data_IF_194040787734
#
_entry.id   IF_194040787734
#
_cell.length_a   1.000
_cell.length_b   1.000
_cell.length_c   1.000
_cell.angle_alpha   90.00
_cell.angle_beta   90.00
_cell.angle_gamma   90.00
#
_symmetry.space_group_name_H-M   'P 1'
#
loop_
_entity.id
_entity.type
_entity.pdbx_description
1 polymer ?
#
# COMPACT_ATOMS: atom_id res chain seq x y z
N UNK A 1 26.53 4.66 13.07
CA UNK A 1 25.92 3.28 12.49
C UNK A 1 25.30 3.60 11.31
N UNK A 2 25.00 2.67 10.68
CA UNK A 2 24.27 2.60 9.57
C UNK A 2 23.08 2.42 9.48
N UNK A 3 22.52 2.65 9.07
CA UNK A 3 20.72 3.02 8.63
C UNK A 3 19.81 1.60 9.17
N UNK A 4 19.20 2.16 9.78
CA UNK A 4 18.29 0.60 10.42
C UNK A 4 16.98 0.57 9.53
N UNK A 5 16.71 -0.31 9.07
CA UNK A 5 15.77 -0.47 8.25
C UNK A 5 14.57 -1.14 9.11
N UNK A 6 13.50 0.07 8.96
CA UNK A 6 11.96 0.12 9.91
C UNK A 6 10.63 -0.92 8.65
N UNK A 7 9.96 -0.76 9.70
CA UNK A 7 8.54 -2.14 8.76
C UNK A 7 7.05 -0.89 9.08
N UNK A 8 6.62 -0.78 7.91
CA UNK A 8 4.96 -0.39 8.37
C UNK A 8 4.61 -1.26 7.53
N UNK A 9 3.94 -1.41 9.04
CA UNK A 9 2.39 -2.30 9.29
C UNK A 9 1.45 -1.08 8.68
N UNK A 10 1.24 -1.96 7.67
CA UNK A 10 -0.69 -1.49 6.60
C UNK A 10 -1.94 -2.22 7.23
N UNK A 11 -2.39 -1.61 7.55
CA UNK A 11 -4.10 -2.24 7.52
C UNK A 11 -5.32 -1.66 6.60
N UNK A 12 -6.29 -2.21 6.45
CA UNK A 12 -7.27 -1.53 6.00
C UNK A 12 -8.79 -2.31 5.57
N UNK A 13 -10.03 -1.68 5.68
CA UNK A 13 -11.14 -2.61 5.99
C UNK A 13 -11.23 -3.07 4.78
N UNK A 14 -11.67 -4.59 5.13
CA UNK A 14 -12.18 -5.28 4.14
C UNK A 14 -13.36 -4.97 2.80
N UNK A 15 -13.23 -4.79 1.70
CA UNK A 15 -14.02 -4.40 0.65
C UNK A 15 -14.98 -5.79 0.50
N UNK A 16 -16.08 -5.79 0.48
CA UNK A 16 -17.03 -6.42 0.08
C UNK A 16 -17.11 -6.78 -1.24
N UNK A 17 -16.68 -7.97 -1.61
CA UNK A 17 -16.84 -8.27 -2.93
C UNK A 17 -15.51 -8.15 -3.70
N UNK A 18 -14.01 -7.61 -3.03
CA UNK A 18 -12.85 -7.21 -3.54
C UNK A 18 -12.23 -8.86 -4.20
N UNK A 19 -11.78 -9.49 -5.15
CA UNK A 19 -10.84 -10.23 -4.85
C UNK A 19 -9.48 -10.22 -4.48
N UNK A 20 -8.94 -9.28 -4.12
CA UNK A 20 -7.33 -8.56 -3.37
C UNK A 20 -7.41 -7.02 -3.86
N UNK A 21 -6.31 -6.84 -3.27
CA UNK A 21 -6.11 -5.37 -2.84
C UNK A 21 -4.34 -5.23 -3.42
N UNK A 22 -4.54 -3.42 -3.93
CA UNK A 22 -3.07 -3.44 -4.38
C UNK A 22 -2.64 -2.29 -3.59
N UNK A 23 -1.16 -2.43 -3.28
CA UNK A 23 -0.70 -1.37 -2.35
C UNK A 23 0.53 -0.42 -3.22
N UNK A 24 0.28 0.54 -2.85
CA UNK A 24 1.17 2.05 -3.48
C UNK A 24 1.94 2.30 -2.65
N UNK A 25 3.04 2.91 -2.92
CA UNK A 25 3.61 3.64 -2.18
C UNK A 25 4.55 5.43 -2.93
N UNK A 26 5.21 5.64 -2.53
CA UNK A 26 5.56 6.94 -2.47
C UNK A 26 6.59 7.56 -1.63
N UNK A 27 7.36 8.21 -1.89
CA UNK A 27 8.69 9.53 -1.21
C UNK A 27 7.35 10.36 -1.05
N UNK A 28 6.58 10.79 -1.92
CA UNK A 28 6.42 12.00 -1.47
C UNK A 28 4.25 11.96 -1.68
N UNK A 29 3.72 12.48 -0.96
CA UNK A 29 2.40 12.65 -0.89
C UNK A 29 1.80 13.04 -2.34
N UNK A 30 1.94 14.12 -3.17
CA UNK A 30 1.74 14.39 -4.65
C UNK A 30 3.06 13.88 -5.66
N UNK A 31 3.41 13.09 -5.04
CA UNK A 31 4.53 12.50 -6.07
C UNK A 31 3.93 10.80 -7.56
N UNK A 32 4.92 10.33 -7.62
CA UNK A 32 4.64 9.46 -8.37
C UNK A 32 4.48 8.21 -7.19
N UNK A 33 3.23 6.99 -7.51
CA UNK A 33 3.42 5.75 -6.12
C UNK A 33 3.31 4.48 -7.54
N UNK A 34 3.58 3.92 -6.62
CA UNK A 34 4.24 2.36 -7.36
C UNK A 34 3.84 1.18 -6.60
N UNK A 35 3.41 0.25 -7.27
CA UNK A 35 2.75 -0.49 -7.07
C UNK A 35 3.53 -1.37 -6.20
N UNK A 36 3.45 -1.71 -4.83
CA UNK A 36 4.88 -2.30 -4.04
C UNK A 36 4.23 -4.05 -3.61
N UNK A 37 3.29 -4.12 -3.65
CA UNK A 37 2.26 -5.08 -3.17
C UNK A 37 0.88 -5.85 -3.43
N UNK A 38 0.97 -6.69 -3.68
CA UNK A 38 -0.88 -7.44 -3.92
C UNK A 38 -1.22 -8.32 -3.24
N UNK A 39 -2.05 -7.87 -2.63
CA UNK A 39 -2.25 -9.09 -1.69
C UNK A 39 -3.97 -9.31 -1.66
N UNK A 40 -4.57 -10.71 -0.98
CA UNK A 40 -5.97 -10.79 -0.57
C UNK A 40 -6.25 -10.46 0.82
N UNK A 41 -5.37 -10.50 1.70
CA UNK A 41 -5.63 -9.88 3.14
C UNK A 41 -5.91 -8.45 2.81
N UNK A 42 -6.02 -7.90 4.37
CA UNK A 42 -6.28 -6.82 4.47
C UNK A 42 -4.82 -6.25 5.22
N UNK A 43 -3.92 -6.71 5.22
CA UNK A 43 -2.89 -6.12 5.58
C UNK A 43 -1.71 -6.20 5.08
N UNK A 44 -0.99 -5.77 5.51
CA UNK A 44 0.62 -5.23 4.26
C UNK A 44 1.81 -4.62 4.99
N UNK A 45 3.06 -5.30 4.73
CA UNK A 45 3.83 -4.71 5.74
C UNK A 45 5.24 -4.40 4.23
N UNK A 46 5.84 -2.96 4.91
CA UNK A 46 6.82 -2.90 3.75
C UNK A 46 8.02 -2.50 4.68
N UNK A 47 8.97 -3.46 4.36
CA UNK A 47 9.97 -3.42 5.22
C UNK A 47 11.72 -2.67 4.64
N UNK A 48 11.09 -2.42 3.94
CA UNK A 48 11.88 -1.36 3.01
C UNK A 48 12.46 -0.05 3.34
N UNK A 49 11.89 0.70 4.36
CA UNK A 49 12.00 1.83 5.30
C UNK A 49 13.07 2.30 5.97
N UNK A 50 13.93 3.35 5.77
CA UNK A 50 14.87 3.34 6.36
C UNK A 50 14.36 4.32 7.49
N UNK A 51 15.55 4.40 8.30
CA UNK A 51 14.86 5.79 9.30
C UNK A 51 15.43 7.04 8.98
N UNK A 52 14.68 7.85 9.54
CA UNK A 52 14.57 9.09 9.33
C UNK A 52 14.07 9.16 7.78
N UNK A 53 13.43 8.47 7.12
CA UNK A 53 12.20 8.64 5.84
C UNK A 53 10.91 8.77 6.09
N UNK A 54 10.37 9.38 5.43
CA UNK A 54 8.83 9.18 5.03
C UNK A 54 8.51 8.74 4.03
N UNK A 55 7.59 7.76 4.02
CA UNK A 55 6.33 7.30 2.49
C UNK A 55 5.68 7.37 3.06
N UNK A 56 4.37 7.08 2.09
CA UNK A 56 2.69 7.59 1.73
C UNK A 56 2.47 6.37 1.23
N UNK A 57 1.22 5.94 1.52
CA UNK A 57 1.07 4.45 1.41
C UNK A 57 -0.38 4.61 0.98
N UNK A 58 -1.01 4.47 -0.33
CA UNK A 58 -2.71 3.86 -0.27
C UNK A 58 -3.02 2.96 -0.89
N UNK A 59 -3.86 2.49 -0.76
CA UNK A 59 -4.27 1.00 -1.14
C UNK A 59 -5.85 1.24 -1.89
N UNK A 60 -5.83 0.24 -3.06
CA UNK A 60 -7.44 0.30 -3.53
C UNK A 60 -7.98 -1.65 -3.67
N UNK A 61 -9.06 -1.91 -3.81
CA UNK A 61 -9.36 -2.74 -4.28
C UNK A 61 -9.29 -3.11 -5.51
N UNK A 62 -9.14 -4.55 -6.30
CA UNK A 62 -9.51 -5.19 -7.11
C UNK A 62 -10.79 -5.86 -7.42
N UNK A 63 -11.23 -6.42 -8.30
CA UNK A 63 -12.32 -7.37 -8.79
C UNK A 63 -12.11 -7.89 -9.98
N UNK A 64 -12.12 -9.31 -9.98
CA UNK A 64 -11.82 -9.83 -11.62
C UNK A 64 -13.12 -9.79 -11.69
N UNK A 65 -13.62 -9.38 -13.08
CA UNK A 65 -14.46 -9.81 -14.16
C UNK A 65 -14.42 -10.14 -15.25
N UNK A 66 -14.96 -11.36 -15.51
CA UNK A 66 -14.59 -12.25 -16.84
C UNK A 66 -12.87 -12.01 -17.28
N UNK A 67 -12.39 -12.35 -16.56
CA UNK A 67 -10.72 -12.23 -16.36
C UNK A 67 -9.91 -10.98 -16.44
N UNK A 68 -10.91 -10.19 -16.37
CA UNK A 68 -10.19 -8.72 -16.46
C UNK A 68 -10.87 -8.24 -15.05
N UNK A 69 -9.41 -7.21 -14.51
CA UNK A 69 -9.26 -6.75 -13.18
C UNK A 69 -10.04 -5.44 -13.15
N UNK A 70 -11.10 -5.20 -12.20
CA UNK A 70 -11.77 -3.68 -11.85
C UNK A 70 -11.15 -3.47 -10.71
N UNK A 71 -10.54 -1.64 -10.78
CA UNK A 71 -10.22 -0.94 -10.06
C UNK A 71 -11.08 -0.29 -8.98
N UNK A 72 -11.15 -0.37 -7.86
CA UNK A 72 -12.05 0.44 -6.66
C UNK A 72 -10.91 1.96 -6.84
N UNK A 73 -11.75 2.48 -6.07
CA UNK A 73 -11.10 3.69 -5.53
C UNK A 73 -9.88 3.59 -4.38
N UNK A 74 -8.93 4.78 -4.31
CA UNK A 74 -8.08 4.22 -3.54
C UNK A 74 -8.49 4.67 -2.60
N UNK A 75 -7.84 4.38 -1.10
CA UNK A 75 -7.97 4.65 0.02
C UNK A 75 -7.08 5.86 0.34
N UNK A 76 -7.83 6.62 1.27
CA UNK A 76 -6.83 7.74 1.87
C UNK A 76 -5.14 7.26 2.13
N UNK A 77 -4.66 8.48 1.58
CA UNK A 77 -3.20 8.32 1.88
C UNK A 77 -2.60 8.19 3.00
N UNK A 78 -1.86 7.02 3.48
CA UNK A 78 -1.30 6.96 4.85
C UNK A 78 0.37 7.33 4.84
N UNK A 79 0.70 8.30 5.98
CA UNK A 79 1.94 9.25 6.15
C UNK A 79 2.57 7.87 6.96
N UNK A 80 3.53 7.30 6.68
CA UNK A 80 4.27 6.97 8.04
C UNK A 80 5.95 7.25 7.42
N UNK A 81 6.00 7.94 9.20
CA UNK A 81 7.47 8.46 9.49
C UNK A 81 8.24 7.37 10.51
N UNK A 82 9.83 7.02 9.74
CA UNK A 82 10.39 5.97 10.08
C UNK A 82 11.70 7.18 11.35
#
# INVERSE_FOLDING_TARGET
AGSTSKTAVLEWSKVKGADGYQVYASDSQNGTYTRIKITKGTGATDESLLTGKTRYYKVRAYRKVNGKAVYGSFSKIKKVNC
#
